data_IF_008620442537
#
_entry.id   IF_008620442537
#
_cell.length_a   1.000
_cell.length_b   1.000
_cell.length_c   1.000
_cell.angle_alpha   90.00
_cell.angle_beta   90.00
_cell.angle_gamma   90.00
#
_symmetry.space_group_name_H-M   'P 1'
#
loop_
_entity.id
_entity.type
_entity.pdbx_description
1 polymer ?
#
# COMPACT_ATOMS: atom_id res chain seq x y z
N UNK A 1 -7.90 -2.42 -9.82
CA UNK A 1 -7.88 -0.99 -10.82
C UNK A 1 -6.72 -1.32 -11.07
N UNK A 2 -6.20 -1.06 -12.42
CA UNK A 2 -4.97 -1.15 -12.82
C UNK A 2 -4.93 -0.10 -13.46
N UNK A 3 -4.80 1.15 -12.66
CA UNK A 3 -4.90 2.31 -13.26
C UNK A 3 -3.67 3.01 -14.29
N UNK A 4 -2.86 3.44 -15.12
CA UNK A 4 -2.01 4.28 -15.86
C UNK A 4 -1.29 5.52 -14.90
N UNK A 5 -0.29 5.57 -14.43
CA UNK A 5 0.46 6.74 -13.72
C UNK A 5 0.85 7.32 -14.69
N UNK A 6 0.67 8.91 -14.40
CA UNK A 6 0.70 10.30 -15.38
C UNK A 6 2.59 10.21 -14.95
N UNK A 7 2.74 11.23 -16.26
CA UNK A 7 4.34 11.38 -16.07
C UNK A 7 4.18 12.40 -15.49
N UNK A 8 5.04 12.78 -14.60
CA UNK A 8 5.45 14.07 -13.57
C UNK A 8 6.75 13.94 -13.05
N UNK A 9 6.88 15.00 -12.51
CA UNK A 9 7.96 15.20 -11.56
C UNK A 9 8.05 13.77 -10.60
N UNK A 10 7.19 13.21 -10.10
CA UNK A 10 6.86 12.48 -9.22
C UNK A 10 6.56 10.70 -9.70
N UNK A 11 6.97 10.63 -10.60
CA UNK A 11 6.32 9.67 -11.55
C UNK A 11 7.75 9.62 -12.49
N UNK A 12 8.79 9.84 -12.09
CA UNK A 12 10.11 9.98 -13.62
C UNK A 12 10.25 8.36 -14.17
N UNK A 13 10.48 7.46 -13.37
CA UNK A 13 10.60 6.01 -13.60
C UNK A 13 9.43 5.04 -14.17
N UNK A 14 8.07 5.50 -13.43
CA UNK A 14 7.10 4.88 -13.45
C UNK A 14 6.07 5.04 -14.84
N UNK A 15 5.97 6.93 -15.15
CA UNK A 15 5.16 7.47 -15.78
C UNK A 15 4.56 7.09 -16.94
N UNK A 16 3.61 6.44 -17.42
CA UNK A 16 3.03 5.67 -18.59
C UNK A 16 2.86 4.23 -18.53
N UNK A 17 3.59 3.84 -17.50
CA UNK A 17 2.84 2.42 -16.98
C UNK A 17 1.53 2.13 -15.92
N UNK A 18 1.14 1.14 -15.93
CA UNK A 18 0.12 1.60 -15.02
C UNK A 18 0.64 0.30 -13.29
N UNK A 19 -0.09 0.83 -12.46
CA UNK A 19 -0.21 0.27 -11.01
C UNK A 19 -1.05 -0.37 -10.92
N UNK A 20 -1.19 -1.00 -9.51
CA UNK A 20 -2.40 -1.90 -9.50
C UNK A 20 -2.75 -1.24 -7.72
N UNK A 21 -3.81 -0.94 -8.30
CA UNK A 21 -4.69 -0.19 -6.93
C UNK A 21 -6.27 -1.17 -6.27
N UNK A 22 -5.97 -1.79 -5.26
CA UNK A 22 -7.32 -2.19 -4.58
C UNK A 22 -7.58 -1.55 -3.78
N UNK A 23 -8.60 -1.42 -3.38
CA UNK A 23 -9.99 -0.51 -2.61
C UNK A 23 -9.63 0.71 -2.66
N UNK A 24 -10.27 1.37 -3.47
CA UNK A 24 -9.38 3.06 -3.88
C UNK A 24 -10.85 3.79 -3.70
N UNK A 25 -10.70 5.08 -2.91
CA UNK A 25 -11.60 6.19 -3.38
C UNK A 25 -10.74 7.33 -4.15
N UNK A 26 -11.92 8.38 -5.18
CA UNK A 26 -11.34 8.83 -5.75
C UNK A 26 -10.92 10.05 -4.66
N UNK A 27 -9.99 11.23 -5.22
CA UNK A 27 -9.69 12.32 -4.84
C UNK A 27 -10.18 13.86 -5.13
N UNK A 28 -10.79 14.15 -4.50
CA UNK A 28 -11.61 15.82 -5.23
C UNK A 28 -10.56 16.95 -4.60
N UNK A 29 -10.07 17.62 -5.83
CA UNK A 29 -9.04 18.64 -5.52
C UNK A 29 -9.71 19.69 -6.21
N UNK A 30 -9.15 20.85 -6.11
CA UNK A 30 -9.92 22.27 -6.22
C UNK A 30 -9.12 22.26 -8.10
N UNK A 31 -9.63 22.66 -9.04
CA UNK A 31 -9.16 22.87 -10.32
C UNK A 31 -8.15 24.33 -10.43
N UNK A 32 -7.14 23.90 -10.88
CA UNK A 32 -6.29 25.36 -10.84
C UNK A 32 -6.11 25.95 -12.11
N UNK A 33 -7.22 25.60 -12.92
CA UNK A 33 -7.62 26.21 -14.02
C UNK A 33 -8.87 27.44 -13.74
N UNK A 34 -9.59 27.56 -13.00
CA UNK A 34 -10.56 28.56 -12.58
C UNK A 34 -9.45 29.71 -11.51
N UNK A 35 -9.51 31.01 -12.71
CA UNK A 35 -8.99 31.96 -11.68
C UNK A 35 -10.46 31.99 -11.24
N UNK A 36 -9.80 32.46 -9.82
CA UNK A 36 -10.71 32.41 -8.47
C UNK A 36 -11.61 33.28 -8.61
N UNK A 37 -12.53 33.06 -9.10
CA UNK A 37 -13.97 34.06 -8.69
C UNK A 37 -14.46 34.07 -7.57
N UNK A 38 -14.02 35.31 -6.81
CA UNK A 38 -14.13 35.28 -5.19
C UNK A 38 -15.81 35.63 -5.20
N UNK A 39 -16.42 33.86 -4.93
CA UNK A 39 -17.74 34.31 -4.41
C UNK A 39 -18.10 33.86 -3.46
N UNK A 40 -18.50 34.94 -2.77
CA UNK A 40 -18.33 35.23 -1.04
C UNK A 40 -19.25 34.45 -0.66
N UNK A 41 -18.88 33.60 0.31
CA UNK A 41 -20.15 32.69 0.77
C UNK A 41 -20.38 33.42 2.43
N UNK A 42 -21.43 34.03 2.20
CA UNK A 42 -22.01 34.83 4.03
C UNK A 42 -22.48 33.49 4.73
N UNK A 43 -21.25 33.74 5.64
CA UNK A 43 -21.90 33.14 7.12
C UNK A 43 -21.80 34.57 7.84
N UNK A 44 -22.80 34.65 8.68
CA UNK A 44 -22.95 35.37 9.28
C UNK A 44 -22.12 35.36 11.14
N UNK A 45 -21.53 36.63 11.34
CA UNK A 45 -21.80 36.68 12.83
C UNK A 45 -21.34 36.13 14.22
N UNK A 46 -19.79 36.36 14.73
CA UNK A 46 -19.99 36.39 16.05
C UNK A 46 -19.05 37.05 16.65
N UNK A 47 -19.06 38.85 17.06
CA UNK A 47 -18.26 39.37 17.60
C UNK A 47 -17.40 39.02 18.17
N UNK A 48 -16.00 39.20 18.09
CA UNK A 48 -15.05 39.25 19.46
C UNK A 48 -13.76 40.62 18.80
N UNK A 49 -13.17 41.66 19.02
CA UNK A 49 -12.45 42.36 19.20
C UNK A 49 -10.80 42.20 19.48
N UNK A 50 -10.26 42.75 18.70
CA UNK A 50 -8.92 43.10 18.91
C UNK A 50 -7.47 42.11 18.08
N UNK A 51 -6.54 42.50 17.55
CA UNK A 51 -5.70 41.79 17.30
C UNK A 51 -4.37 42.09 15.81
N UNK A 52 -4.31 43.48 15.81
CA UNK A 52 -3.88 43.65 14.32
C UNK A 52 -3.03 42.65 14.17
N UNK A 53 -2.83 41.99 13.35
CA UNK A 53 -2.09 41.26 12.28
C UNK A 53 -2.21 41.35 11.00
N UNK A 54 -0.63 42.36 11.04
CA UNK A 54 -0.42 42.29 9.64
C UNK A 54 -0.82 41.51 8.38
N UNK A 55 -1.38 41.78 7.07
CA UNK A 55 -1.91 40.84 6.27
C UNK A 55 -1.00 40.73 5.41
N UNK A 56 0.49 40.21 5.56
CA UNK A 56 1.27 39.88 4.39
C UNK A 56 0.78 38.74 3.51
N UNK A 57 0.52 39.16 2.77
CA UNK A 57 -0.23 38.42 1.39
C UNK A 57 1.34 37.85 1.11
N UNK A 58 1.31 37.12 1.29
CA UNK A 58 2.85 36.26 0.75
C UNK A 58 1.69 35.02 -0.10
N UNK A 59 1.77 35.26 -1.11
CA UNK A 59 1.11 34.87 -2.52
C UNK A 59 1.37 33.19 -2.04
N UNK A 60 0.57 32.53 -1.52
CA UNK A 60 0.78 31.32 -1.30
C UNK A 60 0.11 30.22 -2.04
N UNK A 61 0.98 29.68 -3.53
CA UNK A 61 0.73 29.53 -4.42
C UNK A 61 0.66 27.78 -4.24
N UNK A 62 -0.46 27.18 -4.54
CA UNK A 62 -0.53 26.09 -4.37
C UNK A 62 -1.21 25.23 -5.87
N UNK A 63 -0.06 24.23 -5.98
CA UNK A 63 -0.45 23.05 -6.75
C UNK A 63 -0.67 21.75 -6.62
N UNK A 64 -1.43 21.80 -7.53
CA UNK A 64 -2.24 20.14 -7.45
C UNK A 64 -1.83 19.15 -8.77
N UNK A 65 -1.45 18.15 -8.91
CA UNK A 65 -0.42 16.93 -10.29
C UNK A 65 -1.03 15.95 -9.31
N UNK A 66 -2.07 15.47 -10.70
CA UNK A 66 -2.48 14.13 -10.58
C UNK A 66 -1.46 13.09 -11.00
N UNK A 67 -1.27 12.17 -9.96
CA UNK A 67 0.09 10.85 -10.42
C UNK A 67 -0.60 10.20 -10.98
N UNK A 68 -2.14 9.08 -11.06
CA UNK A 68 -2.40 8.23 -10.98
C UNK A 68 -3.97 8.40 -11.14
N UNK A 69 -4.86 8.44 -12.43
CA UNK A 69 -6.27 9.08 -12.62
C UNK A 69 -6.90 6.99 -13.23
N UNK A 70 -7.92 7.21 -12.79
CA UNK A 70 -8.70 6.15 -13.46
C UNK A 70 -9.48 6.08 -15.19
N UNK A 71 -9.95 5.96 -15.70
CA UNK A 71 -10.50 5.69 -16.93
C UNK A 71 -11.47 6.27 -16.85
N UNK A 72 -12.16 7.08 -18.26
CA UNK A 72 -13.57 7.38 -18.48
C UNK A 72 -14.68 6.87 -17.98
N UNK A 73 -14.14 5.42 -18.16
CA UNK A 73 -15.56 3.90 -17.97
C UNK A 73 -15.56 4.06 -16.29
N UNK A 74 -14.30 4.28 -15.43
CA UNK A 74 -14.68 3.82 -13.63
C UNK A 74 -16.12 4.72 -13.40
N UNK A 75 -16.62 4.37 -12.34
CA UNK A 75 -18.04 4.59 -11.48
C UNK A 75 -17.43 4.25 -10.32
N UNK A 76 -17.89 5.56 -9.79
CA UNK A 76 -17.68 5.47 -8.03
C UNK A 76 -19.21 5.46 -7.60
N UNK A 77 -19.10 4.50 -6.35
CA UNK A 77 -20.22 4.17 -5.58
C UNK A 77 -20.14 4.84 -4.59
N UNK A 78 -21.37 5.92 -4.54
CA UNK A 78 -21.91 6.53 -3.44
C UNK A 78 -22.29 6.21 -2.68
N UNK A 79 -23.24 4.67 -2.88
CA UNK A 79 -24.14 4.03 -1.60
C UNK A 79 -22.82 3.43 -1.18
N UNK A 80 -22.82 3.16 0.16
CA UNK A 80 -21.91 1.97 1.23
C UNK A 80 -22.41 0.68 1.16
N UNK A 81 -23.73 0.91 0.81
CA UNK A 81 -24.53 -0.32 0.91
C UNK A 81 -24.42 -1.52 -0.20
N UNK A 82 -24.14 -1.05 -1.52
CA UNK A 82 -24.19 -1.18 -2.71
C UNK A 82 -22.90 -1.08 -3.16
N UNK A 83 -21.55 -1.71 -2.60
CA UNK A 83 -20.57 -1.70 -2.85
C UNK A 83 -19.61 -2.95 -4.15
N UNK A 84 -20.69 -3.82 -4.11
CA UNK A 84 -20.87 -5.31 -4.49
C UNK A 84 -21.44 -5.20 -5.96
N UNK A 85 -22.04 -4.29 -6.58
CA UNK A 85 -22.36 -4.34 -7.86
C UNK A 85 -21.71 -3.03 -8.44
N UNK A 86 -20.86 -3.32 -9.66
CA UNK A 86 -19.98 -2.81 -10.61
C UNK A 86 -20.82 -1.94 -11.15
N UNK A 87 -21.83 -2.07 -11.96
CA UNK A 87 -22.95 -1.44 -12.66
C UNK A 87 -23.00 0.03 -12.31
N UNK A 88 -23.14 0.61 -13.44
CA UNK A 88 -23.20 2.11 -13.27
C UNK A 88 -25.20 2.33 -12.52
N UNK A 89 -25.22 3.16 -11.65
CA UNK A 89 -26.80 3.07 -11.24
C UNK A 89 -26.77 4.96 -11.46
N UNK A 90 -27.78 5.22 -10.98
CA UNK A 90 -28.39 6.42 -11.23
C UNK A 90 -27.76 7.18 -9.11
N UNK A 91 -26.99 8.26 -9.16
CA UNK A 91 -26.39 8.81 -7.97
C UNK A 91 -25.14 8.36 -8.04
N UNK A 92 -24.36 7.57 -9.34
CA UNK A 92 -23.05 6.65 -9.10
C UNK A 92 -22.55 8.14 -10.06
N UNK A 93 -20.84 8.33 -9.19
CA UNK A 93 -19.79 8.97 -10.23
C UNK A 93 -19.84 8.36 -11.10
N UNK A 94 -19.15 9.51 -12.71
CA UNK A 94 -18.59 8.98 -13.69
C UNK A 94 -16.98 9.17 -13.94
N UNK A 95 -16.04 8.26 -13.91
CA UNK A 95 -14.79 8.86 -14.28
C UNK A 95 -14.60 9.80 -15.19
N UNK A 96 -13.18 10.10 -15.54
CA UNK A 96 -12.22 10.36 -14.58
C UNK A 96 -11.85 10.43 -13.28
N UNK A 97 -11.53 9.67 -12.81
CA UNK A 97 -11.09 10.04 -11.11
C UNK A 97 -9.47 10.38 -10.59
N UNK A 98 -8.99 11.51 -9.61
CA UNK A 98 -7.85 11.34 -9.80
C UNK A 98 -8.00 9.92 -8.07
N UNK A 99 -6.70 9.33 -8.15
CA UNK A 99 -6.57 8.58 -7.09
C UNK A 99 -4.93 8.10 -6.39
N UNK A 100 -4.43 9.36 -6.57
CA UNK A 100 -3.06 9.27 -6.40
C UNK A 100 -2.50 11.36 -7.28
N UNK A 101 -2.41 11.84 -6.13
CA UNK A 101 -2.64 13.24 -6.20
C UNK A 101 -0.62 14.19 -5.05
N UNK A 102 -0.56 14.59 -5.92
CA UNK A 102 1.00 15.73 -5.51
C UNK A 102 0.56 16.81 -4.66
N UNK A 103 0.72 17.42 -3.95
CA UNK A 103 -0.02 18.89 -4.03
C UNK A 103 1.72 19.32 -2.79
N UNK A 104 1.77 20.55 -4.12
CA UNK A 104 3.15 21.16 -3.50
C UNK A 104 2.78 23.10 -3.30
N UNK A 105 3.05 23.55 -2.06
CA UNK A 105 2.73 24.97 -1.44
C UNK A 105 4.33 25.58 -1.08
N UNK A 106 4.04 26.40 -2.29
CA UNK A 106 5.50 27.19 -2.34
C UNK A 106 4.70 28.12 -0.19
N UNK A 107 5.32 28.20 0.62
CA UNK A 107 5.34 29.18 1.75
C UNK A 107 6.06 30.59 1.53
N UNK A 108 7.09 30.17 1.45
CA UNK A 108 8.10 31.45 0.87
C UNK A 108 9.01 31.16 -0.39
N UNK A 109 9.80 32.11 -0.61
CA UNK A 109 10.80 32.39 -1.82
C UNK A 109 11.52 30.98 -1.83
N UNK A 110 11.84 30.43 -0.39
CA UNK A 110 12.93 29.53 -0.53
C UNK A 110 12.26 27.94 0.16
N UNK A 111 11.28 28.34 0.47
CA UNK A 111 10.23 26.80 1.24
C UNK A 111 9.04 26.78 0.31
N UNK A 112 9.05 24.92 -0.06
CA UNK A 112 8.05 24.80 -0.25
C UNK A 112 7.50 23.64 0.33
N UNK A 113 6.46 22.93 0.18
CA UNK A 113 5.59 21.96 1.08
C UNK A 113 4.95 21.18 0.45
N UNK A 114 5.55 20.22 0.68
CA UNK A 114 5.03 18.64 -0.30
C UNK A 114 4.69 17.12 0.34
N UNK A 115 3.10 17.26 0.02
CA UNK A 115 2.43 16.19 0.22
C UNK A 115 1.83 15.47 -1.00
N UNK A 116 2.02 14.18 -0.88
CA UNK A 116 1.48 13.23 -1.86
C UNK A 116 -0.07 11.77 -1.29
N UNK A 117 -0.92 12.25 -1.66
CA UNK A 117 -1.86 11.28 -1.01
C UNK A 117 -2.26 9.89 -2.06
N UNK A 118 -2.44 8.98 -1.63
CA UNK A 118 -3.25 7.87 -2.18
C UNK A 118 -4.46 7.92 -1.90
N UNK A 119 -5.58 7.22 -2.79
CA UNK A 119 -6.82 6.83 -2.28
C UNK A 119 -6.84 5.64 -1.88
N UNK A 120 -5.51 4.75 -2.11
CA UNK A 120 -5.75 3.22 -1.38
C UNK A 120 -4.89 3.40 -0.51
N UNK A 121 -4.92 2.52 0.83
CA UNK A 121 -4.48 2.24 1.97
C UNK A 121 -3.25 0.84 1.74
N UNK A 122 -3.52 0.00 0.86
CA UNK A 122 -3.21 -1.20 0.03
C UNK A 122 -1.94 -0.86 -1.12
N UNK A 123 -2.19 0.26 -1.88
CA UNK A 123 -1.48 0.33 -2.61
C UNK A 123 0.34 0.15 -2.71
N UNK A 124 1.12 -0.38 -1.43
CA UNK A 124 2.19 0.06 -1.17
C UNK A 124 2.20 -1.65 -0.63
N UNK A 125 1.30 -2.23 -0.18
CA UNK A 125 1.21 -3.42 0.37
C UNK A 125 1.55 -4.80 -0.50
N UNK A 126 2.58 -5.80 -0.10
CA UNK A 126 2.88 -6.99 -0.23
C UNK A 126 2.30 -7.63 -1.09
N UNK A 127 1.11 -7.81 -1.15
CA UNK A 127 -0.01 -8.49 -2.41
C UNK A 127 -0.02 -7.56 -3.37
N UNK A 128 -0.29 -6.02 -3.89
CA UNK A 128 -0.18 -5.19 -4.46
C UNK A 128 1.19 -5.69 -5.31
N UNK A 129 2.43 -5.12 -4.47
CA UNK A 129 4.14 -6.03 -5.31
C UNK A 129 4.38 -6.86 -5.91
N UNK A 130 3.65 -8.04 -5.76
CA UNK A 130 3.23 -9.66 -6.56
C UNK A 130 3.07 -9.29 -7.44
N UNK A 131 1.67 -8.58 -7.82
CA UNK A 131 1.18 -8.27 -8.91
C UNK A 131 1.75 -7.69 -10.17
N UNK A 132 2.90 -6.26 -9.26
CA UNK A 132 3.30 -6.00 -10.34
C UNK A 132 4.22 -4.99 -9.34
N UNK A 133 5.51 -4.87 -9.93
CA UNK A 133 6.93 -4.29 -9.11
C UNK A 133 6.62 -2.42 -9.52
N UNK A 134 5.65 -2.36 -10.12
CA UNK A 134 5.59 -0.72 -10.62
C UNK A 134 5.12 -0.42 -9.66
N UNK A 135 4.17 -0.69 -8.37
CA UNK A 135 4.15 0.19 -7.42
C UNK A 135 5.17 0.17 -6.36
N UNK A 136 6.37 -0.35 -6.51
CA UNK A 136 7.17 -0.25 -5.81
C UNK A 136 7.90 0.76 -6.06
N UNK A 137 8.32 0.74 -7.43
CA UNK A 137 8.84 1.98 -8.27
C UNK A 137 8.53 3.05 -8.15
N UNK A 138 6.99 3.16 -8.12
CA UNK A 138 6.01 4.33 -7.64
C UNK A 138 6.39 5.09 -6.37
N UNK A 139 6.80 4.28 -5.57
CA UNK A 139 7.27 4.61 -3.79
C UNK A 139 8.50 4.79 -3.85
N UNK A 140 9.27 4.18 -4.59
CA UNK A 140 11.20 4.66 -4.95
C UNK A 140 10.66 6.22 -5.57
N UNK A 141 10.09 6.59 -6.61
CA UNK A 141 10.17 8.06 -7.49
C UNK A 141 9.35 9.06 -6.51
N UNK A 142 8.39 8.80 -5.62
CA UNK A 142 7.56 9.37 -4.75
C UNK A 142 8.75 10.24 -4.00
N UNK A 143 8.99 8.76 -3.02
CA UNK A 143 10.19 9.09 -2.04
C UNK A 143 11.45 10.18 -2.12
N UNK A 144 11.68 9.48 -3.72
CA UNK A 144 13.03 10.32 -4.28
C UNK A 144 12.69 11.83 -3.89
N UNK A 145 11.90 11.85 -4.55
CA UNK A 145 11.52 13.63 -5.02
C UNK A 145 10.75 14.17 -3.64
N UNK A 146 9.93 14.03 -2.62
CA UNK A 146 10.02 14.28 -1.57
C UNK A 146 11.09 14.18 -0.80
N UNK A 147 11.91 13.57 -0.57
CA UNK A 147 13.10 13.97 -0.05
C UNK A 147 14.55 14.54 -0.33
N UNK A 148 14.36 14.96 -2.02
CA UNK A 148 15.03 15.83 -2.65
C UNK A 148 15.71 15.23 -3.20
N UNK A 149 16.33 15.38 -4.15
CA UNK A 149 17.85 14.68 -4.81
C UNK A 149 19.17 14.26 -3.81
N UNK A 150 18.63 14.82 -2.86
CA UNK A 150 19.64 14.22 -2.07
C UNK A 150 19.65 12.17 -2.22
N UNK A 151 20.12 12.28 -2.96
CA UNK A 151 20.41 10.55 -3.02
C UNK A 151 21.33 10.59 -2.10
N UNK A 152 20.21 9.57 -0.90
CA UNK A 152 20.96 8.68 -0.01
C UNK A 152 21.18 7.73 -0.31
N UNK A 153 22.79 7.84 -0.07
CA UNK A 153 23.75 6.76 -0.18
C UNK A 153 23.17 6.08 0.47
N UNK A 154 21.96 5.23 0.48
CA UNK A 154 21.12 4.51 1.26
C UNK A 154 22.32 3.28 0.76
N UNK A 155 23.46 3.58 1.51
CA UNK A 155 24.32 1.94 1.99
C UNK A 155 22.82 0.92 1.93
N UNK A 156 23.24 0.19 0.83
CA UNK A 156 21.92 -0.48 0.58
C UNK A 156 22.21 -1.47 2.07
N UNK A 157 21.04 -1.55 2.97
CA UNK A 157 21.02 -2.41 3.89
C UNK A 157 20.90 -3.80 3.38
N UNK A 158 21.79 -4.21 3.60
CA UNK A 158 21.27 -5.73 2.77
C UNK A 158 20.37 -6.31 3.39
N UNK A 159 19.25 -6.44 2.55
CA UNK A 159 17.88 -7.21 2.95
C UNK A 159 18.65 -8.44 4.04
N UNK A 160 18.03 -8.34 5.36
CA UNK A 160 18.49 -9.45 5.87
C UNK A 160 17.24 -10.42 5.38
N UNK A 161 17.76 -11.77 4.36
CA UNK A 161 17.06 -12.81 4.35
C UNK A 161 16.92 -13.60 5.70
N UNK A 162 15.68 -13.16 6.15
CA UNK A 162 15.48 -14.48 6.80
C UNK A 162 15.37 -15.92 6.20
N UNK A 163 16.32 -16.56 5.90
CA UNK A 163 15.74 -17.88 5.65
C UNK A 163 15.23 -18.70 6.46
N UNK A 164 14.06 -18.82 6.43
CA UNK A 164 13.25 -19.46 7.72
C UNK A 164 13.93 -21.06 7.67
N UNK A 165 14.74 -21.01 8.41
CA UNK A 165 15.48 -23.00 8.42
C UNK A 165 14.06 -23.79 8.61
N UNK A 166 13.71 -24.05 7.65
CA UNK A 166 12.76 -25.31 7.37
C UNK A 166 14.10 -26.43 7.32
N UNK A 167 13.60 -27.32 9.00
CA UNK A 167 14.42 -28.30 9.07
C UNK A 167 14.06 -29.63 7.61
N UNK A 168 14.60 -29.23 6.62
CA UNK A 168 14.18 -30.14 5.46
C UNK A 168 15.02 -31.33 6.08
N UNK A 169 14.25 -32.73 7.00
CA UNK A 169 14.67 -33.79 6.90
C UNK A 169 14.47 -34.52 5.74
N UNK A 170 15.73 -35.26 5.21
CA UNK A 170 15.69 -36.14 4.23
C UNK A 170 14.31 -37.18 4.29
N UNK A 171 13.69 -37.45 3.34
CA UNK A 171 12.84 -38.38 3.26
C UNK A 171 13.01 -39.64 3.76
N UNK A 172 13.94 -39.93 3.40
CA UNK A 172 15.04 -41.48 3.65
C UNK A 172 14.95 -41.63 5.30
N UNK A 173 15.63 -40.48 6.00
CA UNK A 173 15.47 -40.38 7.86
C UNK A 173 14.41 -40.54 7.88
N UNK A 174 13.00 -39.70 7.69
CA UNK A 174 11.58 -39.88 7.99
C UNK A 174 11.19 -41.14 7.87
N UNK A 175 11.74 -42.27 6.61
CA UNK A 175 10.66 -42.62 6.38
C UNK A 175 11.57 -44.14 7.69
N UNK A 176 12.82 -43.84 7.63
CA UNK A 176 13.59 -45.14 8.91
C UNK A 176 13.32 -44.80 10.01
N UNK A 177 13.03 -43.60 10.35
CA UNK A 177 12.45 -43.25 12.15
C UNK A 177 11.09 -43.73 12.23
N UNK A 178 10.74 -43.76 11.09
CA UNK A 178 9.32 -43.96 11.44
C UNK A 178 8.81 -45.67 11.21
N UNK A 179 9.80 -46.51 10.41
CA UNK A 179 9.89 -47.54 10.68
C UNK A 179 10.18 -48.12 11.88
N UNK A 180 11.29 -47.61 12.48
CA UNK A 180 12.26 -47.85 13.83
C UNK A 180 11.25 -47.65 14.91
N UNK A 181 10.25 -47.24 15.06
CA UNK A 181 8.98 -46.72 15.85
C UNK A 181 7.78 -47.37 15.97
N UNK A 182 7.42 -48.14 14.09
CA UNK A 182 6.15 -48.86 13.81
C UNK A 182 6.30 -50.19 14.37
N UNK A 183 7.68 -50.68 13.51
CA UNK A 183 7.82 -52.28 13.36
C UNK A 183 8.73 -52.57 14.62
N UNK A 184 10.04 -51.74 15.45
CA UNK A 184 11.34 -52.68 15.91
C UNK A 184 10.64 -52.39 17.50
N UNK A 185 9.78 -51.32 17.83
CA UNK A 185 9.41 -51.42 19.53
C UNK A 185 8.37 -52.37 19.73
N UNK A 186 7.48 -52.27 18.57
CA UNK A 186 5.79 -53.13 18.89
C UNK A 186 7.06 -54.71 19.30
N UNK A 187 7.72 -54.97 18.62
CA UNK A 187 8.57 -56.61 18.78
C UNK A 187 9.63 -56.65 19.59
N UNK A 188 9.66 -55.61 19.77
CA UNK A 188 10.76 -56.04 21.34
C UNK A 188 9.83 -55.81 22.53
N UNK A 189 8.67 -55.46 22.40
CA UNK A 189 7.94 -55.59 23.76
C UNK A 189 7.45 -56.98 23.29
N UNK A 190 6.92 -57.34 22.19
CA UNK A 190 6.53 -58.65 22.28
C UNK A 190 7.56 -60.06 23.33
N UNK A 191 8.66 -59.44 22.41
CA UNK A 191 9.85 -60.68 22.93
C UNK A 191 10.03 -60.48 24.16
N UNK A 192 9.61 -59.19 24.51
CA UNK A 192 9.92 -58.86 26.32
C UNK A 192 8.81 -60.13 27.11
N UNK A 193 7.79 -59.35 26.43
CA UNK A 193 6.23 -60.20 27.04
C UNK A 193 6.56 -61.39 27.05
N UNK A 194 6.91 -62.92 25.77
CA UNK A 194 7.35 -63.94 25.89
C UNK A 194 8.04 -64.47 26.58
N UNK A 195 9.41 -63.69 26.77
CA UNK A 195 10.33 -64.09 28.21
C UNK A 195 9.68 -63.73 29.08
N UNK A 196 8.94 -62.53 29.41
CA UNK A 196 8.22 -62.51 31.23
C UNK A 196 7.95 -64.07 31.29
N UNK A 197 6.29 -63.99 30.69
CA UNK A 197 5.52 -65.20 30.53
C UNK A 197 6.45 -66.60 31.06
N UNK A 198 7.31 -67.23 30.29
CA UNK A 198 8.07 -68.24 29.86
C UNK A 198 8.88 -68.79 31.24
N UNK A 199 9.48 -67.37 31.26
CA UNK A 199 10.13 -67.60 33.28
C UNK A 199 9.23 -67.42 34.00
N UNK A 200 8.24 -66.63 34.29
CA UNK A 200 7.47 -66.57 35.37
C UNK A 200 6.50 -68.70 35.21
N UNK A 201 6.64 -68.38 34.14
CA UNK A 201 6.17 -70.55 33.92
C UNK A 201 6.70 -71.24 35.03
N UNK A 202 8.24 -71.11 34.39
CA UNK A 202 9.21 -71.82 34.95
C UNK A 202 9.35 -71.90 36.39
N UNK A 203 8.93 -70.83 37.06
CA UNK A 203 8.80 -71.23 39.10
C UNK A 203 7.48 -71.34 38.95
#
# INVERSE_FOLDING_TARGET
LLPDVNSSDYTTNIGGNYVYVPATVGITYPDTDSEADSDSVDSESADTEDGSAATDSTDNKTTYTSLIDTTDQSVAKNDPNNMSDYAFEDGDDKGPFSIGLAVEQTVDDDNTTQLVVFGSPYIFSNDASQLTSNNITLFDDVTTKLIGETKLAASVIPEKEYTLSNLTVSAVYTILLGLLFTIIIPIVLIVCGIVIFVVRRKK
#
